data_IF_587704473713
#
_entry.id   IF_587704473713
#
_cell.length_a   1.000
_cell.length_b   1.000
_cell.length_c   1.000
_cell.angle_alpha   90.00
_cell.angle_beta   90.00
_cell.angle_gamma   90.00
#
_symmetry.space_group_name_H-M   'P 1'
#
loop_
_entity.id
_entity.type
_entity.pdbx_description
1 polymer ?
#
# COMPACT_ATOMS: atom_id res chain seq x y z
N UNK A 1 5.10 3.13 20.40
CA UNK A 1 5.19 2.44 18.98
C UNK A 1 5.97 1.42 19.31
N UNK A 2 5.55 0.21 19.04
CA UNK A 2 6.18 -1.26 18.95
C UNK A 2 6.84 -1.25 17.48
N UNK A 3 7.96 -2.10 17.09
CA UNK A 3 8.38 -2.65 15.89
C UNK A 3 7.38 -3.10 14.97
N UNK A 4 6.66 -3.99 15.21
CA UNK A 4 5.61 -4.14 14.05
C UNK A 4 4.41 -3.04 14.23
N UNK A 5 4.28 -1.69 14.17
CA UNK A 5 3.39 -0.75 14.16
C UNK A 5 4.19 0.17 13.85
N UNK A 6 5.70 -0.10 13.71
CA UNK A 6 6.49 0.72 12.44
C UNK A 6 6.45 0.59 11.47
N UNK A 7 7.10 -0.90 11.57
CA UNK A 7 6.97 -1.71 9.97
C UNK A 7 5.98 -1.49 9.00
N UNK A 8 4.80 -1.36 9.63
CA UNK A 8 3.19 -1.03 9.12
C UNK A 8 3.77 0.57 8.51
N UNK A 9 3.46 1.37 9.33
CA UNK A 9 3.97 2.60 8.70
C UNK A 9 4.94 3.12 7.77
N UNK A 10 6.27 2.02 8.12
CA UNK A 10 6.95 1.92 6.78
C UNK A 10 6.44 1.21 5.54
N UNK A 11 5.96 0.42 5.81
CA UNK A 11 5.63 -0.12 4.19
C UNK A 11 4.22 0.85 3.71
N UNK A 12 3.61 1.71 4.51
CA UNK A 12 2.47 2.68 3.99
C UNK A 12 3.58 4.20 2.88
N UNK A 13 4.46 4.52 3.95
CA UNK A 13 5.32 5.50 3.30
C UNK A 13 5.86 5.28 2.44
N UNK A 14 6.72 3.85 2.06
CA UNK A 14 7.24 3.34 0.89
C UNK A 14 6.04 2.98 -0.40
N UNK A 15 5.05 2.71 -0.20
CA UNK A 15 4.02 2.93 -1.17
C UNK A 15 3.70 4.27 -1.57
N UNK A 16 3.34 5.09 -0.90
CA UNK A 16 2.97 6.52 -1.38
C UNK A 16 4.26 7.09 -1.63
N UNK A 17 5.43 6.93 -1.23
CA UNK A 17 6.44 7.61 -2.22
C UNK A 17 6.21 6.99 -3.62
N UNK A 18 6.09 5.66 -3.70
CA UNK A 18 6.05 5.05 -5.09
C UNK A 18 5.25 5.58 -6.06
N UNK A 19 3.92 5.97 -5.65
CA UNK A 19 2.86 6.54 -6.37
C UNK A 19 2.78 7.72 -6.35
N UNK A 20 3.04 8.84 -5.37
CA UNK A 20 2.82 10.42 -5.32
C UNK A 20 3.53 10.43 -6.46
N UNK A 21 3.29 11.79 -6.83
CA UNK A 21 4.03 12.64 -7.48
C UNK A 21 3.91 14.12 -7.27
N UNK A 22 4.89 15.03 -7.13
CA UNK A 22 5.28 16.35 -6.72
C UNK A 22 4.18 16.83 -7.89
N UNK A 23 3.36 17.90 -6.95
CA UNK A 23 2.33 18.92 -7.81
C UNK A 23 3.14 20.38 -8.04
N UNK A 24 3.29 21.03 -8.94
CA UNK A 24 3.38 22.07 -8.82
C UNK A 24 3.88 23.18 -8.35
N UNK A 25 3.20 23.09 -6.67
CA UNK A 25 2.99 23.83 -5.64
C UNK A 25 3.87 23.14 -4.61
N UNK A 26 4.80 22.34 -5.21
CA UNK A 26 5.61 21.35 -4.39
C UNK A 26 4.88 20.53 -3.14
N UNK A 27 3.37 20.24 -3.29
CA UNK A 27 2.92 19.34 -2.12
C UNK A 27 2.91 17.85 -2.80
N UNK A 28 2.68 16.64 -2.22
CA UNK A 28 2.42 15.48 -2.93
C UNK A 28 0.87 15.15 -3.65
N UNK A 29 0.86 14.64 -4.52
CA UNK A 29 -0.31 14.23 -5.27
C UNK A 29 -1.40 13.11 -4.08
N UNK A 30 -0.68 12.54 -3.12
CA UNK A 30 -1.07 11.75 -2.39
C UNK A 30 -0.50 11.36 -0.70
N UNK A 31 -1.28 11.73 -0.09
CA UNK A 31 -0.87 11.74 1.41
C UNK A 31 -1.01 10.57 2.20
N UNK A 32 -0.70 10.21 3.63
CA UNK A 32 -1.10 9.67 4.58
C UNK A 32 -2.20 9.47 4.83
N UNK A 33 -2.89 10.73 4.88
CA UNK A 33 -4.53 11.20 5.13
C UNK A 33 -5.68 10.34 4.06
N UNK A 34 -4.83 10.75 2.97
CA UNK A 34 -5.81 10.06 1.77
C UNK A 34 -5.68 8.63 1.58
N UNK A 35 -4.54 8.11 1.74
CA UNK A 35 -4.58 6.53 1.86
C UNK A 35 -5.49 5.81 3.16
N UNK A 36 -5.43 6.37 4.74
CA UNK A 36 -6.28 6.26 5.31
C UNK A 36 -7.90 6.33 5.35
N UNK A 37 -8.16 7.57 4.42
CA UNK A 37 -9.28 8.52 4.00
C UNK A 37 -10.46 7.22 3.14
N UNK A 38 -11.67 7.95 3.01
CA UNK A 38 -12.30 6.81 2.44
C UNK A 38 -12.77 7.56 1.10
N UNK A 39 -11.94 8.44 0.25
CA UNK A 39 -12.25 8.48 -1.15
C UNK A 39 -11.66 8.14 -2.00
N UNK A 40 -13.04 8.03 -3.11
CA UNK A 40 -12.64 6.59 -4.26
C UNK A 40 -12.16 7.37 -5.49
N UNK A 41 -11.22 7.79 -5.23
CA UNK A 41 -10.72 8.63 -6.52
C UNK A 41 -9.59 7.66 -6.51
N UNK A 42 -9.03 7.13 -7.96
CA UNK A 42 -8.82 6.31 -8.85
C UNK A 42 -7.45 5.70 -8.16
N UNK A 43 -6.59 7.08 -8.49
CA UNK A 43 -5.45 7.07 -7.95
C UNK A 43 -5.06 6.80 -6.36
N UNK A 44 -5.97 6.96 -5.67
CA UNK A 44 -5.86 6.65 -3.89
C UNK A 44 -6.85 5.20 -4.12
N UNK A 45 -7.50 4.80 -4.89
CA UNK A 45 -7.68 3.55 -4.85
C UNK A 45 -7.08 2.60 -5.25
N UNK A 46 -5.70 2.99 -6.44
CA UNK A 46 -4.67 1.90 -6.81
C UNK A 46 -3.78 1.79 -5.83
N UNK A 47 -3.46 3.11 -4.60
CA UNK A 47 -2.69 3.19 -4.31
C UNK A 47 -2.84 2.36 -2.84
N UNK A 48 -4.56 2.53 -2.40
CA UNK A 48 -4.50 1.76 -1.41
C UNK A 48 -4.53 -0.21 -1.87
N UNK A 49 -4.88 -0.01 -3.18
CA UNK A 49 -4.46 -1.87 -3.61
C UNK A 49 -2.99 -2.58 -2.87
N UNK A 50 -2.38 -1.55 -3.62
CA UNK A 50 -1.02 -1.70 -3.27
C UNK A 50 -0.18 -1.73 -1.87
N UNK A 51 -0.58 -1.04 -1.45
CA UNK A 51 -0.64 -1.04 0.42
C UNK A 51 -0.80 -2.41 0.81
N UNK A 52 -2.47 -2.93 0.34
CA UNK A 52 -2.69 -4.44 0.56
C UNK A 52 -1.77 -4.98 0.65
N UNK A 53 -1.38 -5.27 -1.24
CA UNK A 53 -0.63 -6.23 -1.69
C UNK A 53 0.84 -6.27 -1.06
N UNK A 54 1.66 -5.08 -0.64
CA UNK A 54 2.75 -4.85 0.20
C UNK A 54 2.81 -5.03 1.38
N UNK A 55 1.48 -5.16 2.58
CA UNK A 55 1.38 -5.36 3.45
C UNK A 55 1.33 -7.04 3.73
N UNK A 56 0.54 -7.79 2.90
CA UNK A 56 0.46 -9.02 2.61
C UNK A 56 1.92 -9.60 2.52
N UNK A 57 2.72 -9.03 1.50
CA UNK A 57 3.82 -9.61 1.36
C UNK A 57 5.02 -9.21 2.11
N UNK A 58 4.53 -8.22 3.50
CA UNK A 58 5.62 -7.89 4.62
C UNK A 58 4.32 -9.30 5.94
N UNK A 59 3.62 -10.05 5.92
CA UNK A 59 3.30 -10.61 6.38
C UNK A 59 2.50 -10.69 7.51
N UNK A 60 1.78 -9.35 7.17
CA UNK A 60 0.32 -8.91 8.02
C UNK A 60 -0.90 -9.17 7.63
N UNK A 61 -1.53 -10.06 8.73
CA UNK A 61 -2.66 -10.56 8.50
C UNK A 61 -3.74 -9.88 7.60
N UNK A 62 -4.63 -10.42 6.77
CA UNK A 62 -5.74 -9.04 6.26
C UNK A 62 -6.67 -8.17 7.92
N UNK A 63 -7.01 -8.99 8.72
CA UNK A 63 -7.27 -8.25 10.23
C UNK A 63 -7.03 -7.31 10.16
N UNK A 64 -5.48 -7.44 10.39
CA UNK A 64 -4.36 -6.32 10.77
C UNK A 64 -4.37 -5.09 10.03
N UNK A 65 -4.03 -5.51 8.89
CA UNK A 65 -4.72 -4.46 7.00
C UNK A 65 -5.96 -3.77 7.45
N UNK A 66 -6.88 -4.28 7.77
CA UNK A 66 -8.42 -3.70 7.81
C UNK A 66 -8.58 -2.72 9.10
N UNK A 67 -7.91 -2.98 10.28
CA UNK A 67 -7.80 -2.37 11.51
C UNK A 67 -7.27 -0.90 10.81
N UNK A 68 -5.97 -0.93 10.38
CA UNK A 68 -5.17 0.15 10.10
C UNK A 68 -5.56 0.94 8.78
N UNK A 69 -6.15 0.21 8.19
CA UNK A 69 -6.34 1.13 6.36
C UNK A 69 -8.38 1.36 7.55
N UNK A 70 -8.88 1.40 8.29
CA UNK A 70 -10.18 1.76 8.52
C UNK A 70 -11.06 1.04 7.41
N UNK A 71 -11.00 -0.01 7.66
CA UNK A 71 -11.77 -0.97 6.65
C UNK A 71 -12.28 -1.98 7.03
N UNK A 72 -13.53 -2.84 6.34
CA UNK A 72 -13.76 -3.81 6.92
C UNK A 72 -12.85 -5.35 5.62
N UNK A 73 -12.94 -5.93 6.79
CA UNK A 73 -12.08 -7.23 6.09
C UNK A 73 -12.53 -7.78 4.74
N UNK A 74 -13.51 -7.76 4.18
CA UNK A 74 -14.54 -7.83 2.78
C UNK A 74 -14.10 -6.80 1.78
N UNK A 75 -13.66 -5.40 1.95
CA UNK A 75 -12.96 -4.29 2.10
C UNK A 75 -11.55 -4.80 1.25
N UNK A 76 -10.78 -5.17 2.41
CA UNK A 76 -9.21 -5.48 2.06
C UNK A 76 -9.35 -6.79 0.72
N UNK A 77 -10.30 -7.78 1.11
CA UNK A 77 -10.07 -8.80 -0.20
C UNK A 77 -10.16 -8.21 -1.75
N UNK A 78 -11.38 -7.33 -1.32
CA UNK A 78 -11.71 -6.52 -2.95
C UNK A 78 -9.80 -6.05 -3.60
N UNK A 79 -9.92 -5.20 -2.19
CA UNK A 79 -8.59 -4.12 -2.70
C UNK A 79 -7.44 -5.13 -3.06
N UNK A 80 -7.57 -6.51 -2.45
CA UNK A 80 -6.12 -7.57 -3.00
C UNK A 80 -6.45 -7.77 -4.29
N UNK A 81 -7.43 -8.34 -4.33
CA UNK A 81 -8.29 -8.97 -5.54
C UNK A 81 -8.36 -7.97 -6.66
N UNK A 82 -8.27 -6.82 -6.67
CA UNK A 82 -8.36 -5.24 -7.49
C UNK A 82 -6.88 -5.05 -7.57
N UNK A 83 -5.72 -5.27 -6.78
CA UNK A 83 -3.98 -5.49 -6.95
C UNK A 83 -3.82 -6.36 -7.95
N UNK A 84 -4.12 -7.70 -8.03
CA UNK A 84 -3.65 -7.98 -9.39
C UNK A 84 -4.32 -7.93 -10.60
N UNK A 85 -5.66 -7.62 -10.61
CA UNK A 85 -5.84 -6.80 -11.71
C UNK A 85 -5.01 -5.58 -12.52
N UNK A 86 -4.78 -4.60 -11.68
CA UNK A 86 -3.78 -3.47 -11.84
C UNK A 86 -2.26 -4.55 -12.37
N UNK A 87 -1.83 -4.80 -11.39
CA UNK A 87 -0.74 -5.71 -11.97
C UNK A 87 -0.72 -6.73 -13.21
N UNK A 88 -1.94 -6.52 -13.77
CA UNK A 88 -2.09 -7.37 -15.00
C UNK A 88 -2.43 -6.20 -16.25
N UNK A 89 -2.82 -5.16 -15.76
CA UNK A 89 -3.60 -4.29 -16.93
C UNK A 89 -2.56 -2.76 -16.86
N UNK A 90 -1.77 -2.82 -15.81
CA UNK A 90 -1.52 -1.12 -15.83
C UNK A 90 0.02 -1.13 -16.05
N UNK A 91 0.97 -1.09 -16.41
CA UNK A 91 2.31 -0.86 -16.51
C UNK A 91 3.04 -0.20 -15.37
N UNK A 92 2.54 1.26 -15.49
CA UNK A 92 2.67 2.35 -14.36
C UNK A 92 2.88 1.63 -13.41
N UNK A 93 1.61 1.09 -12.48
CA UNK A 93 0.99 0.21 -11.70
C UNK A 93 2.38 -0.77 -11.64
N UNK A 94 2.52 -1.45 -12.00
CA UNK A 94 3.88 -2.82 -12.04
C UNK A 94 5.12 -1.73 -12.10
N UNK A 95 5.14 -1.00 -12.30
CA UNK A 95 6.77 0.29 -11.72
C UNK A 95 6.63 0.13 -10.36
N UNK A 96 5.19 1.09 -10.08
CA UNK A 96 5.24 1.57 -8.71
C UNK A 96 5.42 0.52 -7.42
N UNK A 97 4.62 -0.76 -8.09
CA UNK A 97 4.66 -2.30 -7.35
C UNK A 97 5.97 -2.69 -7.02
N UNK A 98 6.97 -2.38 -8.26
CA UNK A 98 8.30 -3.16 -8.33
C UNK A 98 9.31 -2.24 -7.36
N UNK A 99 9.43 -0.34 -7.24
CA UNK A 99 10.17 -0.21 -6.35
C UNK A 99 9.83 -0.53 -5.24
N UNK A 100 8.21 -0.41 -4.81
CA UNK A 100 7.55 -0.54 -3.41
C UNK A 100 8.30 -1.65 -2.79
N UNK A 101 7.98 -2.82 -3.72
CA UNK A 101 8.57 -4.13 -3.11
C UNK A 101 10.21 -4.09 -3.12
N UNK A 102 10.44 -3.01 -3.84
CA UNK A 102 12.35 -3.03 -3.33
C UNK A 102 12.36 -2.53 -1.79
N UNK A 103 11.80 -1.37 -1.76
CA UNK A 103 11.85 -0.56 -0.62
C UNK A 103 11.24 -1.44 1.00
N UNK A 104 10.39 -2.22 0.36
CA UNK A 104 9.97 -3.31 1.40
C UNK A 104 10.41 -4.52 1.27
N UNK A 105 11.77 -4.65 0.93
CA UNK A 105 12.11 -6.21 0.61
C UNK A 105 12.87 -6.94 1.99
N UNK A 106 13.42 -5.23 2.78
CA UNK A 106 14.29 -5.70 3.90
C UNK A 106 13.71 -6.03 5.49
N UNK A 107 12.97 -7.17 5.27
CA UNK A 107 12.15 -7.65 6.42
C UNK A 107 12.59 -9.23 6.64
N UNK A 108 13.13 -9.49 7.69
CA UNK A 108 13.79 -10.73 7.84
C UNK A 108 13.04 -11.80 7.69
N UNK A 109 14.00 -13.01 7.67
CA UNK A 109 13.92 -14.50 6.65
C UNK A 109 12.33 -15.03 7.11
N UNK A 110 11.29 -15.44 6.27
CA UNK A 110 10.36 -16.70 6.69
C UNK A 110 11.67 -17.47 7.57
N UNK A 111 11.66 -18.09 8.96
CA UNK A 111 11.63 -19.09 9.67
C UNK A 111 11.14 -20.30 8.88
N UNK A 112 12.38 -21.00 8.05
CA UNK A 112 11.58 -22.13 7.42
C UNK A 112 12.32 -23.22 8.43
#
# INVERSE_FOLDING_TARGET
MNDKEKELWRVIDNVIKCCAIELPNGDLSITREDVLGKSRAENLVMTRCMVVEQMIHAGFSITTIATVLNRTVPAVRHLCKMAYTYISTSRVYRLATAQATLLNKDVEPICV
#
